data_IF_282657310385
#
_entry.id   IF_282657310385
#
_cell.length_a   1.000
_cell.length_b   1.000
_cell.length_c   1.000
_cell.angle_alpha   90.00
_cell.angle_beta   90.00
_cell.angle_gamma   90.00
#
_symmetry.space_group_name_H-M   'P 1'
#
loop_
_entity.id
_entity.type
_entity.pdbx_description
1 polymer ?
#
# COMPACT_ATOMS: atom_id res chain seq x y z
N UNK A 1 -4.29 9.83 15.16
CA UNK A 1 -3.67 8.57 15.57
C UNK A 1 -2.29 8.75 16.60
N UNK A 2 -1.84 7.71 17.43
CA UNK A 2 -0.67 8.05 18.06
C UNK A 2 0.36 7.63 17.24
N UNK A 3 0.33 7.02 16.15
CA UNK A 3 1.44 6.37 15.62
C UNK A 3 1.47 7.21 13.90
N UNK A 4 2.60 7.18 13.38
CA UNK A 4 3.28 7.96 12.10
C UNK A 4 3.34 6.80 11.47
N UNK A 5 2.69 6.26 10.26
CA UNK A 5 2.98 5.67 9.15
C UNK A 5 4.29 6.28 8.36
N UNK A 6 5.25 5.25 7.50
CA UNK A 6 6.35 5.71 6.56
C UNK A 6 6.54 4.89 5.72
N UNK A 7 7.25 5.14 4.96
CA UNK A 7 7.84 4.14 3.79
C UNK A 7 8.96 4.56 3.63
N UNK A 8 10.11 3.77 3.23
CA UNK A 8 11.30 4.78 2.17
C UNK A 8 12.13 3.48 1.93
N UNK A 9 13.41 4.07 1.33
CA UNK A 9 14.43 3.66 1.20
C UNK A 9 15.75 3.17 1.94
N UNK A 10 16.31 2.41 1.79
CA UNK A 10 17.31 2.40 2.49
C UNK A 10 18.67 2.38 2.00
N UNK A 11 19.71 2.71 2.39
CA UNK A 11 21.31 3.23 1.47
C UNK A 11 21.64 1.87 0.20
N UNK A 12 20.91 0.78 0.76
CA UNK A 12 21.69 -0.20 0.09
C UNK A 12 20.60 -0.51 -0.98
N UNK A 13 19.30 0.30 -1.29
CA UNK A 13 18.83 0.17 -1.98
C UNK A 13 17.26 -0.42 -1.67
N UNK A 14 16.95 -1.18 -0.74
CA UNK A 14 15.85 -2.22 -0.66
C UNK A 14 14.91 -1.42 0.24
N UNK A 15 13.49 -1.28 -0.44
CA UNK A 15 12.81 -0.34 0.16
C UNK A 15 12.38 -0.80 1.75
N UNK A 16 11.31 -0.19 2.49
CA UNK A 16 10.80 -0.42 3.58
C UNK A 16 9.32 -0.05 3.92
N UNK A 17 8.57 -0.81 5.08
CA UNK A 17 7.40 0.30 5.26
C UNK A 17 7.62 0.42 7.07
N UNK A 18 7.16 0.96 7.51
CA UNK A 18 7.27 1.21 9.03
C UNK A 18 5.81 2.17 9.65
N UNK A 19 6.25 2.09 10.96
CA UNK A 19 5.36 2.49 11.96
C UNK A 19 6.35 3.03 13.12
N UNK A 20 6.01 4.38 13.66
CA UNK A 20 6.55 5.21 14.59
C UNK A 20 5.89 5.86 15.73
N UNK A 21 5.83 5.50 17.02
CA UNK A 21 5.07 6.12 17.75
C UNK A 21 5.17 7.96 17.83
N UNK A 22 4.41 8.62 17.76
CA UNK A 22 4.69 10.29 17.81
C UNK A 22 5.54 10.86 18.86
N UNK A 23 5.85 9.79 20.05
CA UNK A 23 6.62 10.04 20.94
C UNK A 23 8.35 9.00 20.91
N UNK A 24 8.19 9.13 18.97
CA UNK A 24 9.82 8.28 18.67
C UNK A 24 10.12 7.06 19.26
N UNK A 25 9.14 6.15 19.87
CA UNK A 25 8.79 4.98 20.82
C UNK A 25 8.45 3.89 19.96
N UNK A 26 8.43 2.58 20.39
CA UNK A 26 7.37 1.48 19.71
C UNK A 26 7.89 1.39 17.80
N UNK A 27 8.86 1.70 17.63
CA UNK A 27 9.64 1.27 16.04
C UNK A 27 9.06 -0.34 15.96
N UNK A 28 8.47 0.21 14.82
CA UNK A 28 8.09 -1.61 13.94
C UNK A 28 8.40 -0.91 12.44
N UNK A 29 9.46 -1.79 11.64
CA UNK A 29 9.73 -1.57 10.50
C UNK A 29 10.42 -2.99 9.76
N UNK A 30 9.37 -2.96 8.42
CA UNK A 30 10.20 -4.31 7.77
C UNK A 30 10.75 -3.90 6.51
N UNK A 31 11.81 -4.34 5.78
CA UNK A 31 12.64 -4.44 4.58
C UNK A 31 11.81 -5.77 3.81
N UNK A 32 11.80 -4.91 2.46
CA UNK A 32 11.07 -5.41 1.39
C UNK A 32 12.03 -5.27 0.53
N UNK A 33 11.85 -6.72 -0.41
CA UNK A 33 12.56 -6.85 -1.73
C UNK A 33 11.27 -5.68 -2.90
N UNK A 34 10.52 -4.86 -2.42
CA UNK A 34 9.13 -4.51 -3.30
C UNK A 34 9.43 -2.92 -3.36
N UNK A 35 8.98 -2.55 -4.81
CA UNK A 35 8.48 -1.41 -4.50
C UNK A 35 6.89 -1.10 -3.76
N UNK A 36 7.24 0.21 -3.37
CA UNK A 36 6.11 0.19 -1.94
C UNK A 36 4.90 1.01 -2.55
N UNK A 37 5.34 2.45 -3.39
CA UNK A 37 4.87 3.04 -4.08
C UNK A 37 4.06 4.10 -3.23
N UNK A 38 2.85 4.63 -2.97
CA UNK A 38 2.33 5.61 -2.34
C UNK A 38 1.48 5.02 -0.83
N UNK A 39 1.82 5.01 -0.11
CA UNK A 39 0.86 3.58 1.40
C UNK A 39 0.21 4.43 2.09
N UNK A 40 -0.78 3.72 2.69
CA UNK A 40 -2.09 4.14 3.62
C UNK A 40 -1.89 2.86 4.34
N UNK A 41 -2.51 3.08 5.64
CA UNK A 41 -3.23 2.46 6.58
C UNK A 41 -3.80 2.68 7.63
N UNK A 42 -4.88 2.30 8.02
CA UNK A 42 -5.47 2.68 9.25
C UNK A 42 -4.99 2.40 10.29
N UNK A 43 -5.08 1.43 10.63
CA UNK A 43 -4.33 0.95 12.16
C UNK A 43 -3.05 -0.14 11.86
N UNK A 44 -2.30 0.01 10.44
CA UNK A 44 -1.24 -0.94 10.39
C UNK A 44 -1.48 -2.07 10.32
N UNK A 45 -2.58 -2.75 10.44
CA UNK A 45 -2.88 -4.60 10.66
C UNK A 45 -2.98 -5.06 8.71
N UNK A 46 -3.65 -3.96 8.11
CA UNK A 46 -3.24 -3.94 6.68
C UNK A 46 -2.93 -2.31 5.87
N UNK A 47 -2.17 -3.16 4.95
CA UNK A 47 -1.24 -1.66 4.00
C UNK A 47 -1.58 -2.10 2.98
N UNK A 48 -1.97 -0.78 2.16
CA UNK A 48 -2.48 -0.53 0.91
C UNK A 48 -1.12 0.09 0.21
N UNK A 49 -0.67 -0.38 -1.14
CA UNK A 49 0.50 0.65 -1.69
C UNK A 49 0.29 0.02 -3.43
N UNK A 50 0.58 1.47 -3.96
CA UNK A 50 0.44 1.19 -5.46
C UNK A 50 1.98 0.92 -6.34
N UNK A 51 3.16 0.64 -5.93
CA UNK A 51 3.61 0.20 -6.28
C UNK A 51 4.16 -0.52 -7.65
N UNK A 52 4.64 -0.22 -8.17
CA UNK A 52 4.78 -0.64 -10.08
C UNK A 52 3.92 -0.46 -10.77
N UNK A 53 2.49 -1.43 -10.74
CA UNK A 53 0.97 -1.06 -11.80
C UNK A 53 -0.04 -1.96 -11.36
N UNK A 54 0.10 -2.09 -10.54
CA UNK A 54 -1.26 -2.42 -9.38
C UNK A 54 -0.65 -2.54 -7.82
N UNK A 55 -2.47 -2.34 -7.88
CA UNK A 55 -3.03 -1.86 -5.91
C UNK A 55 -2.44 -3.53 -5.48
N UNK A 56 -1.72 -3.56 -4.66
CA UNK A 56 -1.01 -4.58 -3.33
C UNK A 56 -1.68 -3.91 -2.01
N UNK A 57 -1.61 -5.12 -1.61
CA UNK A 57 -1.88 -5.86 0.13
C UNK A 57 -0.97 -5.72 0.81
N UNK A 58 -0.33 -5.95 1.79
CA UNK A 58 0.68 -6.40 3.15
C UNK A 58 -0.35 -6.59 4.22
N UNK A 59 -0.10 -7.76 4.77
CA UNK A 59 -1.00 -7.81 6.46
C UNK A 59 0.04 -7.95 7.27
N UNK A 60 -0.38 -7.39 8.37
CA UNK A 60 0.71 -7.71 9.47
C UNK A 60 0.52 -8.66 10.11
N UNK A 61 1.24 -10.13 10.32
CA UNK A 61 0.98 -11.05 11.45
C UNK A 61 2.04 -11.28 12.35
N UNK A 62 1.94 -12.27 13.23
CA UNK A 62 2.66 -12.58 14.17
C UNK A 62 4.50 -13.23 13.72
N UNK A 63 4.34 -13.47 12.71
CA UNK A 63 5.78 -13.46 12.30
C UNK A 63 6.27 -12.58 11.21
N UNK A 64 5.61 -11.43 10.52
CA UNK A 64 5.58 -9.94 9.91
C UNK A 64 5.01 -9.60 9.50
N UNK A 65 5.43 -9.01 8.29
CA UNK A 65 4.37 -8.82 7.15
C UNK A 65 4.42 -9.47 6.11
N UNK A 66 3.13 -9.96 6.32
CA UNK A 66 2.50 -10.90 4.91
C UNK A 66 2.55 -10.31 3.49
N UNK A 67 3.19 -10.46 2.35
CA UNK A 67 2.60 -10.11 1.32
C UNK A 67 3.62 -9.59 0.42
N UNK A 68 3.67 -9.07 -0.76
CA UNK A 68 2.32 -7.62 -1.31
C UNK A 68 2.06 -9.01 -2.27
N UNK A 69 -0.04 -9.14 -1.64
CA UNK A 69 -0.54 -9.45 -2.60
C UNK A 69 -1.25 -8.59 -3.56
N UNK A 70 -1.55 -8.75 -4.90
CA UNK A 70 -1.89 -8.16 -5.61
C UNK A 70 -3.80 -8.26 -5.82
N UNK A 71 -4.07 -6.82 -5.30
CA UNK A 71 -5.36 -6.56 -5.55
C UNK A 71 -6.15 -6.02 -6.63
N UNK A 72 -5.96 -5.40 -7.44
CA UNK A 72 -5.96 -5.16 -9.55
C UNK A 72 -4.73 -4.14 -9.61
N UNK A 73 -4.84 -4.08 -11.12
CA UNK A 73 -4.33 -3.12 -11.98
C UNK A 73 -5.04 -1.84 -11.66
N UNK A 74 -3.64 -0.75 -11.51
CA UNK A 74 -4.26 0.45 -11.44
C UNK A 74 -4.41 0.94 -12.69
N UNK A 75 -3.49 0.45 -13.39
CA UNK A 75 -3.33 1.04 -15.17
C UNK A 75 -3.21 2.68 -15.30
N UNK A 76 -2.85 3.34 -14.16
CA UNK A 76 -2.47 4.88 -13.97
C UNK A 76 -0.89 4.97 -14.65
N UNK A 77 -1.83 5.82 -15.77
CA UNK A 77 -0.10 6.47 -16.77
C UNK A 77 1.00 7.21 -15.34
N UNK A 78 0.61 7.60 -14.65
CA UNK A 78 1.69 8.43 -13.66
C UNK A 78 2.10 9.76 -14.30
N UNK A 79 1.76 10.04 -15.24
CA UNK A 79 2.44 11.47 -16.17
C UNK A 79 2.22 12.80 -15.38
N UNK A 80 1.38 12.50 -14.41
CA UNK A 80 0.73 14.28 -13.89
C UNK A 80 0.39 13.16 -12.74
N UNK A 81 0.34 14.39 -11.02
CA UNK A 81 0.50 14.06 -10.12
C UNK A 81 -1.34 13.78 -9.65
N UNK A 82 -2.36 13.94 -10.28
CA UNK A 82 -3.82 14.01 -10.43
C UNK A 82 -3.99 12.25 -10.91
N UNK A 83 -3.31 12.13 -11.77
CA UNK A 83 -3.16 10.51 -12.22
C UNK A 83 -2.62 9.49 -11.43
N UNK A 84 -2.35 9.68 -9.83
CA UNK A 84 -1.41 8.84 -8.99
C UNK A 84 -2.41 8.22 -8.44
N UNK A 85 -2.00 6.72 -8.43
CA UNK A 85 -2.68 5.64 -7.59
C UNK A 85 -3.58 6.53 -6.50
N UNK A 86 -2.17 6.96 -4.91
CA UNK A 86 -2.60 7.24 -4.17
C UNK A 86 -3.60 6.61 -2.97
N UNK A 87 -3.40 4.98 -2.93
CA UNK A 87 -4.87 4.40 -2.77
C UNK A 87 -4.96 4.50 -0.76
N UNK A 88 -6.33 4.75 -0.37
CA UNK A 88 -7.04 4.81 0.58
C UNK A 88 -7.52 3.34 0.95
N UNK A 89 -7.73 3.41 2.36
CA UNK A 89 -8.39 2.24 2.77
C UNK A 89 -9.81 3.23 2.98
N UNK A 90 -11.25 2.30 3.19
CA UNK A 90 -12.09 3.22 3.61
C UNK A 90 -12.28 3.04 4.89
N UNK A 91 -13.07 3.61 5.93
CA UNK A 91 -12.98 4.02 7.43
C UNK A 91 -13.19 2.44 7.95
N UNK A 92 -13.71 1.61 7.34
CA UNK A 92 -14.33 0.60 7.79
C UNK A 92 -13.12 -0.89 7.24
N UNK A 93 -12.41 -0.29 6.71
CA UNK A 93 -11.22 -0.96 5.94
C UNK A 93 -12.04 -2.11 4.81
N UNK A 94 -13.32 -2.10 4.36
CA UNK A 94 -13.64 -2.61 3.59
C UNK A 94 -13.23 -2.61 2.30
N UNK A 95 -12.81 -1.36 1.95
CA UNK A 95 -13.04 -0.88 0.27
C UNK A 95 -11.73 -0.24 0.46
N UNK A 96 -11.09 -0.20 -0.84
CA UNK A 96 -10.30 1.44 -1.40
C UNK A 96 -10.27 1.64 -2.29
N UNK A 97 -10.28 3.28 -2.22
CA UNK A 97 -10.10 4.28 -3.32
C UNK A 97 -8.86 4.63 -3.38
N UNK A 98 -8.67 4.74 -4.99
CA UNK A 98 -7.35 4.80 -5.49
C UNK A 98 -7.79 5.96 -6.97
N UNK A 99 -6.63 6.69 -7.76
CA UNK A 99 -7.05 7.49 -8.69
C UNK A 99 -6.46 6.67 -10.21
N UNK A 100 -7.16 6.93 -10.95
CA UNK A 100 -6.48 6.41 -12.44
C UNK A 100 -6.94 6.92 -13.99
N UNK A 101 -6.26 7.17 -14.54
CA UNK A 101 -6.62 7.67 -15.74
C UNK A 101 -6.79 6.76 -17.04
N UNK A 102 -7.02 5.64 -17.02
CA UNK A 102 -7.45 4.44 -17.24
C UNK A 102 -8.65 4.35 -18.53
N UNK A 103 -9.82 5.61 -18.33
CA UNK A 103 -10.33 5.66 -19.16
C UNK A 103 -10.35 6.77 -20.10
N UNK A 104 -9.37 7.41 -20.02
CA UNK A 104 -8.65 8.48 -21.16
C UNK A 104 -8.60 9.73 -19.68
N UNK A 105 -9.12 10.10 -19.12
CA UNK A 105 -9.30 11.37 -17.76
C UNK A 105 -8.94 10.67 -16.64
N UNK A 106 -8.49 11.41 -15.50
CA UNK A 106 -8.37 11.18 -14.01
C UNK A 106 -9.75 10.69 -13.42
N UNK A 107 -9.74 9.96 -13.03
CA UNK A 107 -11.25 9.42 -12.21
C UNK A 107 -10.90 8.72 -11.11
N UNK A 108 -12.11 8.55 -10.22
CA UNK A 108 -11.66 8.00 -8.51
C UNK A 108 -12.62 6.70 -8.99
N UNK A 109 -11.84 5.37 -8.19
CA UNK A 109 -12.12 4.08 -8.42
C UNK A 109 -12.22 3.10 -7.31
N UNK A 110 -13.22 2.60 -7.08
CA UNK A 110 -13.65 1.78 -5.44
C UNK A 110 -13.19 0.59 -5.42
N UNK A 111 -12.55 -0.41 -4.87
CA UNK A 111 -12.46 -1.28 -5.36
C UNK A 111 -12.77 -2.21 -3.10
N UNK A 112 -13.66 -3.28 -3.86
CA UNK A 112 -13.54 -4.20 -2.55
C UNK A 112 -13.10 -4.93 -2.07
N UNK A 113 -12.07 -5.29 -0.94
CA UNK A 113 -11.41 -6.09 -0.28
C UNK A 113 -11.49 -7.52 0.09
N UNK A 114 -11.12 -8.83 -1.38
CA UNK A 114 -11.72 -9.90 -0.57
C UNK A 114 -10.46 -10.61 0.60
N UNK A 115 -11.50 -11.82 0.98
CA UNK A 115 -10.23 -12.09 2.00
C UNK A 115 -8.85 -12.61 1.36
N UNK A 116 -8.09 -11.63 2.49
CA UNK A 116 -6.41 -11.51 1.67
C UNK A 116 -6.09 -12.79 1.07
N UNK A 117 -6.28 -14.46 1.57
CA UNK A 117 -5.52 -15.34 1.56
C UNK A 117 -6.22 -15.95 0.08
N UNK A 118 -6.99 -15.03 -0.89
CA UNK A 118 -7.64 -15.35 -2.35
C UNK A 118 -6.85 -14.25 -3.25
N UNK A 119 -6.34 -13.49 -2.51
CA UNK A 119 -5.28 -12.20 -3.45
C UNK A 119 -3.77 -13.06 -4.11
N UNK A 120 -3.59 -13.31 -5.61
CA UNK A 120 -2.62 -13.17 -6.07
C UNK A 120 -1.30 -12.72 -5.58
N UNK A 121 -0.27 -13.80 -5.07
CA UNK A 121 0.99 -13.06 -5.07
C UNK A 121 1.49 -12.35 -5.90
N UNK A 122 2.48 -11.44 -5.32
CA UNK A 122 3.26 -11.10 -6.64
C UNK A 122 4.95 -11.83 -6.73
N UNK A 123 4.83 -12.49 -7.94
CA UNK A 123 5.92 -13.29 -8.05
C UNK A 123 7.43 -12.62 -8.16
N UNK A 124 8.34 -12.53 -7.65
CA UNK A 124 9.68 -11.92 -7.22
C UNK A 124 10.59 -12.30 -8.86
#
# INVERSE_FOLDING_TARGET
GVHIGYHGKYPDGRNFIGMIKYDNTEKLEFSLPYETGHTHSNDFHLIVGDGGTVIRLWRLCREGLEGPRILCEHRSSLHIQQAHPHPRFSPDGSQILYTSNVSGYGNLYLVEIPTFETLPKIDT
#
